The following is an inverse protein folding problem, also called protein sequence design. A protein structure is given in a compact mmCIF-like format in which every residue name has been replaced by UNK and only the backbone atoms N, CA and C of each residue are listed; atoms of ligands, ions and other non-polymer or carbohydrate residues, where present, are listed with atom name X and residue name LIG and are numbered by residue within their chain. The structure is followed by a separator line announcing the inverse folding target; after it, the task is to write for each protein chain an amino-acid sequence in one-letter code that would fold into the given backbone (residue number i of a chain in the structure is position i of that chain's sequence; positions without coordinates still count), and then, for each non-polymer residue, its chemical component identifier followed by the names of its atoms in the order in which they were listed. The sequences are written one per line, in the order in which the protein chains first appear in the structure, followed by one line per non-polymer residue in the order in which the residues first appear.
data_IF_849220659727
#
_entry.id   IF_849220659727
#
_cell.length_a   1.000
_cell.length_b   1.000
_cell.length_c   1.000
_cell.angle_alpha   90.00
_cell.angle_beta   90.00
_cell.angle_gamma   90.00
#
_symmetry.space_group_name_H-M   'P 1'
#
loop_
_entity.id
_entity.type
_entity.pdbx_description
1 polymer ?
#
# COMPACT_ATOMS: atom_id res chain seq x y z
N UNK A 1 8.32 -8.09 29.89
CA UNK A 1 7.13 -7.43 29.48
C UNK A 1 7.25 -6.07 28.11
N UNK A 2 6.89 -6.07 27.35
CA UNK A 2 7.45 -4.77 26.35
C UNK A 2 6.17 -3.38 26.96
N UNK A 3 6.31 -2.69 27.80
CA UNK A 3 5.57 -2.17 28.79
C UNK A 3 6.21 -0.30 28.21
N UNK A 4 5.07 0.45 28.34
CA UNK A 4 5.40 1.65 28.03
C UNK A 4 4.42 2.93 28.69
N UNK A 5 5.19 3.81 28.92
CA UNK A 5 4.14 5.43 29.68
C UNK A 5 3.93 5.45 28.77
N UNK A 6 2.85 5.94 28.83
CA UNK A 6 1.46 7.19 28.30
C UNK A 6 1.85 8.39 28.43
N UNK A 7 2.44 9.37 27.44
CA UNK A 7 2.89 10.70 26.94
C UNK A 7 1.92 11.37 27.13
N UNK A 8 0.40 11.27 27.52
CA UNK A 8 -0.96 11.66 27.65
C UNK A 8 -1.53 11.68 29.49
N UNK A 9 -1.23 10.42 29.88
CA UNK A 9 -2.17 9.98 30.80
C UNK A 9 -1.29 9.83 31.93
N UNK A 10 0.33 9.08 31.37
CA UNK A 10 1.03 8.74 32.39
C UNK A 10 1.09 7.92 33.40
N UNK A 11 -0.05 7.08 32.44
CA UNK A 11 -0.07 5.86 32.43
C UNK A 11 0.77 4.18 32.08
N UNK A 12 1.36 3.22 32.70
CA UNK A 12 1.69 1.99 32.23
C UNK A 12 0.53 1.40 30.71
N UNK A 13 1.28 0.93 29.90
CA UNK A 13 0.77 0.71 28.21
C UNK A 13 1.21 -0.59 27.80
N UNK A 14 0.45 -1.04 27.74
CA UNK A 14 0.76 -3.08 27.59
C UNK A 14 0.62 -3.26 26.45
N UNK A 15 2.05 -4.07 25.55
CA UNK A 15 1.68 -4.82 24.48
C UNK A 15 0.32 -5.61 24.12
N UNK A 16 -0.20 -5.28 23.00
CA UNK A 16 -1.68 -6.01 22.72
C UNK A 16 -2.11 -5.98 21.48
N UNK A 17 -3.35 -6.11 21.43
CA UNK A 17 -3.43 -5.89 19.79
C UNK A 17 -5.15 -5.67 19.93
N UNK A 18 -5.92 -4.67 19.62
CA UNK A 18 -7.14 -4.84 19.35
C UNK A 18 -7.97 -4.37 18.07
N UNK A 19 -9.17 -4.58 18.17
CA UNK A 19 -10.14 -4.23 17.19
C UNK A 19 -10.64 -2.66 16.72
N UNK A 20 -9.62 -2.51 15.38
CA UNK A 20 -10.28 -1.02 14.90
C UNK A 20 -10.80 -1.26 13.50
N UNK A 21 -12.14 -0.30 13.73
CA UNK A 21 -13.18 -0.29 12.74
C UNK A 21 -12.82 0.92 11.79
N UNK A 22 -12.14 1.11 10.66
CA UNK A 22 -11.80 1.80 9.54
C UNK A 22 -12.83 1.62 8.34
N UNK A 23 -13.32 3.04 8.11
CA UNK A 23 -14.35 3.33 7.27
C UNK A 23 -13.59 4.47 6.05
N UNK A 24 -14.51 4.56 5.06
CA UNK A 24 -14.01 4.98 4.04
C UNK A 24 -15.00 5.22 2.65
N UNK A 25 -15.80 6.05 2.33
CA UNK A 25 -16.85 5.87 1.12
C UNK A 25 -18.12 5.03 1.44
N UNK A 26 -18.58 4.81 2.27
CA UNK A 26 -19.66 3.77 2.55
C UNK A 26 -18.86 2.17 3.27
N UNK A 27 -17.89 2.18 2.30
CA UNK A 27 -17.39 0.79 2.80
C UNK A 27 -16.51 1.13 4.48
N UNK A 28 -16.53 -0.02 5.00
CA UNK A 28 -16.24 -0.37 6.45
C UNK A 28 -15.15 -1.81 6.51
N UNK A 29 -14.23 -1.55 6.89
CA UNK A 29 -13.46 -2.60 7.53
C UNK A 29 -12.44 -3.22 8.65
N UNK A 30 -12.86 -4.42 9.78
CA UNK A 30 -12.35 -4.52 10.85
C UNK A 30 -11.04 -5.11 10.59
N UNK A 31 -10.15 -4.15 11.68
CA UNK A 31 -8.68 -4.54 11.78
C UNK A 31 -7.91 -5.05 12.67
N UNK A 32 -7.41 -6.20 13.17
CA UNK A 32 -6.57 -5.90 14.34
C UNK A 32 -5.04 -5.35 14.45
N UNK A 33 -5.15 -4.38 15.42
CA UNK A 33 -4.60 -3.31 15.65
C UNK A 33 -3.97 -3.37 16.70
N UNK A 34 -2.24 -3.34 15.97
CA UNK A 34 -1.11 -3.90 17.03
C UNK A 34 -0.83 -2.00 18.15
N UNK A 35 -0.26 -2.57 18.84
CA UNK A 35 0.19 -1.32 19.77
C UNK A 35 0.30 -1.55 21.61
N UNK A 36 0.69 -0.56 22.16
CA UNK A 36 0.59 -0.54 23.49
C UNK A 36 -0.77 0.15 23.88
N UNK A 37 -1.23 -0.52 24.80
CA UNK A 37 -2.95 -0.32 25.22
C UNK A 37 -2.94 -0.24 26.58
N UNK A 38 -3.77 0.80 27.19
CA UNK A 38 -4.36 0.46 29.06
C UNK A 38 -5.35 0.11 29.07
N UNK A 39 -5.68 -0.21 30.94
CA UNK A 39 -7.01 -0.78 30.54
C UNK A 39 -7.74 -0.11 30.34
N UNK A 40 -7.58 1.23 30.38
CA UNK A 40 -9.02 1.98 29.51
C UNK A 40 -8.81 2.15 28.02
N UNK A 41 -10.11 2.39 26.73
CA UNK A 41 -9.96 2.20 25.57
C UNK A 41 -9.27 3.96 25.29
N UNK A 42 -8.95 5.12 26.40
CA UNK A 42 -8.70 6.01 26.35
C UNK A 42 -7.45 6.11 25.64
N UNK A 43 -6.67 5.42 25.59
CA UNK A 43 -5.16 5.83 25.21
C UNK A 43 -4.31 4.88 24.54
N UNK A 44 -4.06 4.92 23.48
CA UNK A 44 -3.06 3.95 22.61
C UNK A 44 -1.69 4.51 21.63
N UNK A 45 -0.62 3.46 22.13
CA UNK A 45 0.75 4.04 21.76
C UNK A 45 0.59 3.10 20.41
N UNK A 46 1.10 3.79 18.85
CA UNK A 46 1.38 2.98 17.68
C UNK A 46 2.93 3.34 17.51
N UNK A 47 3.51 2.08 17.30
CA UNK A 47 5.28 2.30 16.58
C UNK A 47 4.62 2.29 15.25
N UNK A 48 5.53 3.21 14.08
CA UNK A 48 5.68 3.26 12.66
C UNK A 48 5.19 2.00 12.32
N UNK A 49 5.84 0.56 12.30
CA UNK A 49 5.61 -0.81 12.05
C UNK A 49 3.92 -1.02 12.03
N UNK A 50 3.97 -0.76 13.63
CA UNK A 50 2.43 -1.04 14.08
C UNK A 50 1.57 0.12 12.96
N UNK A 51 1.33 1.35 12.85
CA UNK A 51 0.60 1.95 11.80
C UNK A 51 0.99 1.65 10.31
N UNK A 52 1.40 0.51 9.88
CA UNK A 52 1.35 -0.17 8.95
C UNK A 52 0.31 -1.02 8.01
N UNK A 53 -0.44 -1.78 9.43
CA UNK A 53 -1.26 -2.18 9.41
C UNK A 53 -2.16 -1.70 9.25
N UNK A 54 -2.57 -0.68 9.76
CA UNK A 54 -3.97 0.48 9.19
C UNK A 54 -3.82 1.29 7.81
N UNK A 55 -2.12 1.66 7.70
CA UNK A 55 -2.27 2.82 6.86
C UNK A 55 -2.87 2.10 5.26
N UNK A 56 -2.21 0.15 5.31
CA UNK A 56 -2.31 -0.50 4.07
C UNK A 56 -3.45 -1.22 4.52
N UNK A 57 -4.45 -1.35 4.99
CA UNK A 57 -5.76 -1.77 5.56
C UNK A 57 -6.55 -0.35 4.83
N UNK A 58 -6.15 1.01 5.33
CA UNK A 58 -7.10 1.76 4.27
C UNK A 58 -6.86 1.75 3.25
N UNK A 59 -5.49 2.04 2.79
CA UNK A 59 -4.99 1.68 1.03
C UNK A 59 -5.94 0.90 0.28
N UNK A 60 -6.20 -0.61 0.74
CA UNK A 60 -6.76 -1.08 0.15
C UNK A 60 -8.38 -1.12 0.11
N UNK A 61 -9.10 -0.64 1.41
CA UNK A 61 -10.32 -0.03 1.35
C UNK A 61 -10.57 0.81 0.59
N UNK A 62 -9.76 2.34 0.20
CA UNK A 62 -9.79 3.12 -0.37
C UNK A 62 -9.98 2.46 -2.38
N UNK A 63 -8.69 1.78 -2.44
CA UNK A 63 -8.47 1.33 -3.92
C UNK A 63 -9.21 0.63 -4.20
N UNK A 64 -10.48 -0.13 -3.15
CA UNK A 64 -11.70 -0.86 -3.38
C UNK A 64 -12.85 0.41 -3.75
N UNK A 65 -12.94 1.21 -2.93
CA UNK A 65 -13.94 2.25 -3.03
C UNK A 65 -13.74 3.11 -4.17
N UNK A 66 -12.27 3.04 -4.40
CA UNK A 66 -12.53 3.97 -6.31
C UNK A 66 -12.00 2.88 -7.25
N UNK A 67 -12.33 1.89 -7.08
CA UNK A 67 -12.01 0.89 -7.86
C UNK A 67 -10.61 1.00 -9.27
N UNK A 68 -9.66 1.12 -7.96
CA UNK A 68 -8.52 0.92 -8.56
C UNK A 68 -7.66 -0.47 -8.23
N UNK A 69 -6.56 -0.70 -8.98
CA UNK A 69 -5.95 -1.83 -8.14
C UNK A 69 -5.13 -2.43 -7.46
N UNK A 70 -5.63 -2.80 -6.64
CA UNK A 70 -5.08 -3.80 -5.46
C UNK A 70 -3.49 -4.06 -5.34
N UNK A 71 -2.61 -4.11 -4.44
CA UNK A 71 -1.49 -4.70 -3.80
C UNK A 71 -1.39 -6.28 -4.74
N UNK A 72 -2.00 -6.77 -4.50
CA UNK A 72 -2.08 -8.28 -5.07
C UNK A 72 -2.29 -8.46 -7.07
N UNK A 73 -3.02 -7.38 -7.17
CA UNK A 73 -3.39 -7.20 -8.78
C UNK A 73 -2.35 -6.89 -9.34
N UNK A 74 -1.65 -5.13 -8.56
CA UNK A 74 -0.34 -4.96 -9.34
C UNK A 74 0.45 -6.01 -9.49
N UNK A 75 0.84 -6.62 -8.38
CA UNK A 75 1.91 -7.72 -8.09
C UNK A 75 1.93 -8.52 -9.51
N UNK A 76 0.52 -9.10 -9.37
CA UNK A 76 0.09 -10.07 -10.73
C UNK A 76 0.36 -10.13 -12.07
N UNK A 77 0.04 -8.93 -12.06
CA UNK A 77 0.24 -8.18 -13.73
C UNK A 77 1.44 -7.88 -13.87
N UNK A 78 2.18 -7.22 -12.87
CA UNK A 78 3.66 -6.91 -13.35
C UNK A 78 4.50 -8.28 -13.17
N UNK A 79 4.02 -9.45 -13.01
CA UNK A 79 4.70 -10.83 -12.98
C UNK A 79 4.32 -11.63 -14.44
N UNK A 80 2.93 -11.41 -14.56
CA UNK A 80 2.67 -11.78 -16.15
C UNK A 80 3.23 -11.22 -17.08
N UNK A 81 3.72 -9.66 -17.02
CA UNK A 81 4.83 -9.09 -17.85
C UNK A 81 6.21 -9.10 -17.86
N UNK A 82 6.33 -10.68 -16.88
CA UNK A 82 8.45 -11.08 -16.58
C UNK A 82 8.68 -9.80 -15.99
N UNK A 83 8.42 -8.81 -15.53
CA UNK A 83 8.92 -7.51 -15.34
C UNK A 83 9.41 -7.40 -13.41
N UNK A 84 10.69 -7.27 -13.02
CA UNK A 84 11.04 -6.97 -11.89
C UNK A 84 10.40 -5.56 -11.19
N UNK A 85 10.37 -5.39 -10.23
CA UNK A 85 10.05 -4.42 -9.72
C UNK A 85 10.86 -2.89 -9.89
N UNK A 86 11.99 -3.00 -10.24
CA UNK A 86 12.70 -2.43 -10.29
C UNK A 86 12.81 -1.89 -12.29
N UNK A 87 12.41 -2.87 -12.72
CA UNK A 87 12.43 -2.57 -14.11
C UNK A 87 10.98 -2.13 -14.66
N UNK A 88 9.93 -2.70 -13.80
CA UNK A 88 8.32 -2.06 -14.27
C UNK A 88 8.52 -0.34 -13.57
N UNK A 89 9.44 -0.02 -12.42
CA UNK A 89 9.59 1.29 -12.28
C UNK A 89 9.85 2.05 -13.29
N UNK A 90 11.12 1.49 -13.89
CA UNK A 90 11.91 1.82 -15.29
C UNK A 90 10.84 2.37 -16.43
N UNK A 91 10.55 0.88 -17.07
CA UNK A 91 9.68 1.10 -17.98
C UNK A 91 8.68 1.80 -18.04
N UNK A 92 7.49 1.55 -17.11
CA UNK A 92 6.10 2.19 -16.98
C UNK A 92 5.79 3.26 -16.06
N UNK A 93 7.24 4.01 -15.38
CA UNK A 93 7.54 4.64 -14.52
C UNK A 93 6.75 5.08 -13.21
N UNK A 94 6.52 5.86 -12.25
CA UNK A 94 5.97 5.90 -10.72
C UNK A 94 7.25 6.64 -9.99
N UNK A 95 8.60 6.35 -10.26
CA UNK A 95 9.97 6.89 -9.69
C UNK A 95 10.46 5.22 -8.86
N UNK A 96 11.70 5.37 -8.61
CA UNK A 96 12.66 3.92 -8.69
C UNK A 96 11.92 2.95 -7.45
N UNK A 97 10.96 3.88 -6.23
CA UNK A 97 10.67 2.30 -5.41
C UNK A 97 9.07 2.17 -5.65
N UNK A 98 8.64 3.08 -6.47
CA UNK A 98 6.76 3.11 -6.50
C UNK A 98 6.61 1.59 -6.81
N UNK A 99 6.90 0.59 -7.52
CA UNK A 99 6.36 -1.24 -7.93
C UNK A 99 6.45 -1.70 -6.58
N UNK A 100 7.43 -1.63 -5.46
CA UNK A 100 7.80 -1.53 -4.12
C UNK A 100 6.70 -1.61 -3.16
N UNK A 101 6.39 -0.16 -3.25
CA UNK A 101 5.24 0.88 -2.70
C UNK A 101 3.56 0.51 -2.57
N UNK A 102 3.67 0.28 -4.25
CA UNK A 102 2.08 -0.48 -4.49
C UNK A 102 2.25 -1.44 -4.17
N UNK A 103 2.90 -2.22 -4.30
CA UNK A 103 3.05 -3.99 -3.64
C UNK A 103 2.89 -4.15 -2.56
N UNK A 104 3.73 -3.51 -1.81
CA UNK A 104 3.30 -3.22 -0.10
C UNK A 104 2.21 -2.66 0.48
N UNK A 105 1.15 -2.46 -0.54
CA UNK A 105 0.20 -1.69 -0.30
C UNK A 105 0.05 0.01 0.66
N UNK A 106 1.18 0.39 1.11
CA UNK A 106 1.74 1.46 1.61
C UNK A 106 1.80 2.61 1.07
N UNK A 107 0.86 2.83 -0.63
CA UNK A 107 0.27 3.76 -1.43
C UNK A 107 -0.34 2.90 -2.52
N UNK A 108 -1.71 4.13 -2.62
CA UNK A 108 -2.08 4.36 -3.87
C UNK A 108 -1.55 4.58 -4.83
N UNK A 109 -1.95 3.61 -6.27
CA UNK A 109 -1.46 3.67 -7.27
C UNK A 109 -2.76 5.27 -7.97
N UNK A 110 -2.24 5.94 -8.64
CA UNK A 110 -3.13 6.81 -9.59
C UNK A 110 -4.00 6.34 -10.60
N UNK A 111 -5.16 6.86 -10.70
CA UNK A 111 -5.97 6.39 -11.29
C UNK A 111 -5.37 6.07 -13.24
N UNK A 112 -4.44 6.72 -13.72
CA UNK A 112 -3.90 6.43 -14.67
C UNK A 112 -2.81 5.21 -14.72
N UNK A 113 -2.15 4.86 -13.78
CA UNK A 113 -1.15 3.88 -13.85
C UNK A 113 -2.02 2.58 -13.57
N UNK A 114 -3.56 2.38 -12.55
CA UNK A 114 -4.17 1.95 -12.29
C UNK A 114 -5.07 1.17 -13.72
N UNK A 115 -5.32 2.27 -14.60
CA UNK A 115 -5.68 1.89 -16.14
C UNK A 115 -4.52 1.59 -17.16
N UNK A 116 -3.43 1.95 -16.90
CA UNK A 116 -1.98 1.31 -17.91
C UNK A 116 -2.10 -0.10 -17.73
N UNK A 117 -1.47 -0.26 -16.47
CA UNK A 117 -1.66 -1.56 -15.95
C UNK A 117 -2.77 -2.70 -16.11
N UNK A 118 -4.10 -2.24 -15.95
CA UNK A 118 -5.29 -2.77 -16.92
C UNK A 118 -5.08 -3.13 -17.99
N UNK A 119 -4.58 -2.23 -19.15
CA UNK A 119 -4.56 -2.59 -20.12
C UNK A 119 -3.28 -3.33 -20.81
N UNK A 120 -2.31 -3.39 -20.08
CA UNK A 120 -1.08 -4.36 -20.27
C UNK A 120 -1.28 -5.59 -19.66
N UNK A 121 -1.91 -5.52 -18.73
CA UNK A 121 -2.58 -7.01 -18.08
C UNK A 121 -3.67 -7.49 -19.12
N UNK A 122 -4.55 -6.88 -20.31
CA UNK A 122 -5.15 -6.90 -21.31
C UNK A 122 -4.85 -7.56 -22.64
N UNK A 123 -3.34 -6.52 -23.01
CA UNK A 123 -2.70 -7.11 -23.65
C UNK A 123 -1.03 -6.64 -23.27
N UNK A 124 -0.65 -7.58 -22.98
CA UNK A 124 0.94 -7.76 -22.58
C UNK A 124 1.78 -7.17 -23.86
N UNK A 125 1.61 -7.08 -25.21
CA UNK A 125 1.99 -7.02 -26.10
C UNK A 125 2.72 -5.40 -26.41
N UNK A 126 1.81 -4.72 -25.58
CA UNK A 126 1.45 -2.92 -25.71
C UNK A 126 2.44 -2.51 -24.43
N UNK A 127 3.39 -3.51 -23.83
CA UNK A 127 4.48 -3.24 -23.11
C UNK A 127 5.42 -2.51 -24.18
N UNK A 128 5.87 -3.48 -25.49
CA UNK A 128 6.71 -3.07 -26.12
C UNK A 128 7.25 -1.79 -26.81
N UNK A 129 5.40 -1.17 -26.95
CA UNK A 129 5.86 0.03 -27.36
C UNK A 129 5.85 1.41 -26.16
N UNK A 130 5.91 1.11 -24.94
CA UNK A 130 6.32 2.11 -23.82
C UNK A 130 7.37 1.72 -24.11
N UNK A 131 8.20 0.22 -23.90
CA UNK A 131 9.75 0.39 -24.25
C UNK A 131 10.61 1.45 -25.12
N UNK A 132 10.04 1.18 -26.37
CA UNK A 132 10.55 2.02 -27.43
C UNK A 132 10.85 3.23 -27.15
N UNK A 133 9.65 4.04 -26.47
CA UNK A 133 9.10 5.11 -26.16
C UNK A 133 10.26 5.62 -24.92
N UNK A 134 10.29 4.72 -23.61
CA UNK A 134 11.78 4.86 -22.95
C UNK A 134 13.13 5.03 -23.17
N UNK A 135 13.02 4.52 -24.07
CA UNK A 135 14.62 4.03 -24.92
C UNK A 135 15.18 5.74 -25.29
N UNK A 136 14.41 6.57 -26.24
CA UNK A 136 14.72 8.00 -26.44
C UNK A 136 15.01 8.33 -25.44
N UNK A 137 14.43 8.61 -24.22
CA UNK A 137 14.70 9.59 -22.87
C UNK A 137 16.20 9.73 -22.48
N UNK A 138 16.62 8.02 -22.56
CA UNK A 138 18.38 7.51 -22.09
C UNK A 138 19.63 7.93 -23.26
N UNK A 139 18.85 8.37 -24.55
CA UNK A 139 20.24 9.42 -25.29
C UNK A 139 20.52 10.40 -25.30
N UNK A 140 20.39 11.23 -24.20
CA UNK A 140 20.35 12.84 -24.24
C UNK A 140 21.17 12.90 -22.51
#
# INVERSE_FOLDING_TARGET
MDERISPLTGRTLKRDVRPLELRYKGLSVSIDMPGWYGEDDEDALHSGEDMKVSDRALCRLKARAEGLLQAEDIRRIRKKLGLTQKRASEIIGGGANAFQKYEAGDILVSRAMSNLLLLLDRQPDLLKVIEETGGEASAA
#
